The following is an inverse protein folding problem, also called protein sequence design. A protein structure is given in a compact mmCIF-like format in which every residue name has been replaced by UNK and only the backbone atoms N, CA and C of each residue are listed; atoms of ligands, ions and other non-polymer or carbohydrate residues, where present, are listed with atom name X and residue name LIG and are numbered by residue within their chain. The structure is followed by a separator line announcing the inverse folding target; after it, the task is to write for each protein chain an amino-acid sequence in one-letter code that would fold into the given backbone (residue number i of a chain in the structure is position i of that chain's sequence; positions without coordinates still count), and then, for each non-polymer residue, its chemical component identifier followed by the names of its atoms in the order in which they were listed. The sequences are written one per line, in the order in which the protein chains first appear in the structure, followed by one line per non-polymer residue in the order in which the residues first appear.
data_IF_405834306337
#
_entry.id   IF_405834306337
#
_cell.length_a   1.000
_cell.length_b   1.000
_cell.length_c   1.000
_cell.angle_alpha   90.00
_cell.angle_beta   90.00
_cell.angle_gamma   90.00
#
_symmetry.space_group_name_H-M   'P 1'
#
loop_
_entity.id
_entity.type
_entity.pdbx_description
1 polymer ?
#
# COMPACT_ATOMS: atom_id res chain seq x y z
N UNK A 1 -39.60 -6.28 27.76
CA UNK A 1 -39.24 -5.82 26.19
C UNK A 1 -38.46 -4.92 26.10
N UNK A 2 -37.02 -4.79 26.98
CA UNK A 2 -36.26 -4.17 26.96
C UNK A 2 -34.56 -4.56 26.26
N UNK A 3 -34.80 -6.19 26.42
CA UNK A 3 -33.25 -6.85 25.62
C UNK A 3 -32.92 -6.65 24.46
N UNK A 4 -34.17 -6.75 23.66
CA UNK A 4 -34.26 -6.44 21.51
C UNK A 4 -33.66 -5.05 21.20
N UNK A 5 -33.94 -3.98 21.94
CA UNK A 5 -33.44 -3.15 21.49
C UNK A 5 -31.95 -2.46 21.54
N UNK A 6 -31.61 -3.02 22.92
CA UNK A 6 -30.02 -2.89 23.11
C UNK A 6 -29.09 -3.86 22.58
N UNK A 7 -29.85 -4.66 21.93
CA UNK A 7 -28.59 -5.83 20.81
C UNK A 7 -28.89 -5.65 19.33
N UNK A 8 -29.55 -4.38 18.99
CA UNK A 8 -30.07 -3.92 17.24
C UNK A 8 -28.63 -2.63 17.75
N UNK A 9 -28.83 -1.94 18.66
CA UNK A 9 -28.15 -0.47 18.78
C UNK A 9 -26.61 -1.42 19.20
N UNK A 10 -26.25 -1.84 19.29
CA UNK A 10 -24.90 -2.38 19.53
C UNK A 10 -24.43 -2.71 18.30
N UNK A 11 -25.35 -4.06 17.32
CA UNK A 11 -24.92 -4.42 16.29
C UNK A 11 -24.92 -2.82 15.25
N UNK A 12 -25.61 -2.57 15.13
CA UNK A 12 -25.92 -0.80 14.66
C UNK A 12 -24.49 -0.09 14.98
N UNK A 13 -24.07 -0.09 16.06
CA UNK A 13 -22.75 0.76 16.61
C UNK A 13 -21.77 0.05 15.57
N UNK A 14 -21.85 -1.26 15.73
CA UNK A 14 -20.35 -2.09 15.11
C UNK A 14 -20.11 -1.61 13.58
N UNK A 15 -21.23 -1.92 13.01
CA UNK A 15 -21.51 -1.54 11.43
C UNK A 15 -20.93 -0.01 11.32
N UNK A 16 -21.25 1.01 11.89
CA UNK A 16 -20.88 2.17 11.76
C UNK A 16 -19.53 2.42 12.04
N UNK A 17 -19.07 1.79 13.03
CA UNK A 17 -17.28 1.64 13.24
C UNK A 17 -16.61 1.12 12.14
N UNK A 18 -16.94 0.32 11.48
CA UNK A 18 -16.53 -0.29 10.08
C UNK A 18 -15.46 0.63 9.73
N UNK A 19 -14.07 0.30 9.63
CA UNK A 19 -12.86 0.74 9.15
C UNK A 19 -12.72 0.13 8.00
N UNK A 20 -13.65 0.17 7.16
CA UNK A 20 -13.74 -0.51 6.11
C UNK A 20 -13.17 -0.50 4.74
N UNK A 21 -11.67 -1.34 5.11
CA UNK A 21 -10.52 -1.50 4.45
C UNK A 21 -11.25 -1.82 2.60
N UNK A 22 -10.93 -1.16 1.98
CA UNK A 22 -11.62 -1.27 0.39
C UNK A 22 -11.44 -3.27 0.33
N UNK A 23 -11.58 -3.66 -0.54
CA UNK A 23 -11.60 -5.49 -0.46
C UNK A 23 -10.09 -5.40 -1.87
N UNK A 24 -10.18 -4.40 -2.38
CA UNK A 24 -8.87 -4.37 -3.23
C UNK A 24 -7.41 -3.94 -2.57
N UNK A 25 -7.62 -3.52 -1.41
CA UNK A 25 -6.17 -3.55 -0.29
C UNK A 25 -6.59 -4.49 0.31
N UNK A 26 -5.73 -6.01 -0.19
CA UNK A 26 -4.80 -6.81 0.63
C UNK A 26 -3.55 -7.25 1.51
N UNK A 27 -3.33 -5.83 1.37
CA UNK A 27 -1.55 -5.90 1.74
C UNK A 27 -1.47 -5.40 3.35
N UNK A 28 -1.44 -6.39 4.10
CA UNK A 28 -1.72 -6.62 5.43
C UNK A 28 -0.75 -5.24 6.52
N UNK A 29 0.44 -5.18 5.63
CA UNK A 29 1.12 -4.49 6.13
C UNK A 29 0.30 -2.48 6.61
N UNK A 30 -0.04 -2.46 5.01
CA UNK A 30 -0.73 -0.98 5.11
C UNK A 30 -2.15 -1.07 5.83
N UNK A 31 -2.57 -2.42 6.18
CA UNK A 31 -4.20 -3.00 6.98
C UNK A 31 -3.86 -2.30 8.45
N UNK A 32 -2.44 -2.80 8.68
CA UNK A 32 -2.28 -2.89 9.86
C UNK A 32 -2.12 -1.33 10.40
N UNK A 33 -1.38 -0.70 9.48
CA UNK A 33 -0.74 0.99 9.46
C UNK A 33 -2.11 1.61 9.86
N UNK A 34 -3.21 1.46 8.36
CA UNK A 34 -4.48 2.21 8.99
C UNK A 34 -5.25 2.20 10.04
N UNK A 35 -4.93 0.76 10.84
CA UNK A 35 -5.47 1.01 12.47
C UNK A 35 -4.99 1.06 12.99
N UNK A 36 -3.27 1.26 13.30
CA UNK A 36 -2.72 1.55 14.09
C UNK A 36 -3.37 3.13 14.27
N UNK A 37 -2.96 3.60 13.47
CA UNK A 37 -3.15 5.43 12.55
C UNK A 37 -4.50 5.72 13.31
N UNK A 38 -5.15 4.67 13.23
CA UNK A 38 -7.03 5.08 12.93
C UNK A 38 -7.32 5.85 12.42
N UNK A 39 -6.80 5.95 10.70
CA UNK A 39 -7.42 7.03 9.89
C UNK A 39 -8.91 6.84 9.62
N UNK A 40 -9.42 7.51 9.38
CA UNK A 40 -11.05 7.24 8.41
C UNK A 40 -10.68 6.54 7.28
N UNK A 41 -11.69 5.59 6.77
CA UNK A 41 -11.32 5.08 4.90
C UNK A 41 -11.30 6.34 4.17
N UNK A 42 -11.21 8.10 4.26
CA UNK A 42 -10.93 8.47 3.22
C UNK A 42 -9.80 8.58 2.45
N UNK A 43 -8.98 7.61 3.61
CA UNK A 43 -7.48 7.89 3.01
C UNK A 43 -7.37 6.92 2.19
N UNK A 44 -8.10 5.93 1.53
CA UNK A 44 -8.04 4.91 0.65
C UNK A 44 -8.50 5.72 -0.52
N UNK A 45 -8.90 6.77 -0.67
CA UNK A 45 -9.14 7.40 -1.83
C UNK A 45 -7.87 8.04 -3.01
N UNK A 46 -6.75 7.88 -1.87
CA UNK A 46 -5.49 8.20 -3.15
C UNK A 46 -5.08 6.93 -3.97
N UNK A 47 -5.75 5.73 -3.90
CA UNK A 47 -5.42 4.78 -4.66
C UNK A 47 -6.46 4.46 -5.85
N UNK A 48 -6.16 4.35 -6.77
CA UNK A 48 -7.62 3.63 -8.32
C UNK A 48 -7.72 2.28 -7.96
N UNK A 49 -8.40 2.14 -9.01
CA UNK A 49 -8.79 0.44 -9.36
C UNK A 49 -7.66 -0.41 -9.32
N UNK A 50 -6.53 -0.23 -9.93
CA UNK A 50 -5.54 -0.61 -10.32
C UNK A 50 -4.44 -0.75 -9.35
N UNK A 51 -4.70 -0.09 -7.84
CA UNK A 51 -3.43 -0.05 -6.75
C UNK A 51 -2.58 1.40 -7.08
N UNK A 52 -2.47 2.34 -8.47
CA UNK A 52 -2.11 3.40 -8.28
C UNK A 52 -2.20 4.26 -7.59
N UNK A 53 -1.30 4.85 -7.25
CA UNK A 53 -1.52 5.77 -5.66
C UNK A 53 -1.34 7.61 -6.42
N UNK A 54 -2.42 8.04 -6.81
CA UNK A 54 -2.29 9.45 -7.64
C UNK A 54 -2.20 10.63 -7.09
N UNK A 55 -2.46 10.95 -5.68
CA UNK A 55 -2.36 12.15 -4.98
C UNK A 55 -2.51 11.61 -3.30
N UNK A 56 -1.88 11.21 -2.77
CA UNK A 56 -1.56 10.46 -1.69
C UNK A 56 -1.40 12.64 -0.70
N UNK A 57 -2.73 12.91 0.35
CA UNK A 57 -2.80 13.66 1.13
C UNK A 57 -1.62 13.53 1.94
N UNK A 58 -1.68 14.19 3.21
CA UNK A 58 -0.79 14.63 4.33
C UNK A 58 -1.39 13.34 5.08
N UNK A 59 -2.18 12.47 5.28
CA UNK A 59 -2.68 11.72 6.03
C UNK A 59 -2.23 10.31 4.68
N UNK A 60 -2.18 10.15 3.79
CA UNK A 60 -1.86 9.06 2.87
C UNK A 60 -0.42 9.00 2.74
N UNK A 61 0.32 9.86 3.03
CA UNK A 61 1.79 10.29 3.21
C UNK A 61 2.00 9.55 4.56
N UNK A 62 0.92 9.91 5.43
CA UNK A 62 1.59 9.08 6.83
C UNK A 62 1.46 7.62 6.58
N UNK A 63 0.41 6.99 6.10
CA UNK A 63 0.24 5.43 5.87
C UNK A 63 1.48 4.53 4.89
N UNK A 64 1.25 5.44 4.37
CA UNK A 64 2.50 4.68 3.13
C UNK A 64 3.93 4.93 3.79
N UNK A 65 3.89 6.06 4.36
CA UNK A 65 5.20 6.36 5.34
C UNK A 65 5.25 5.06 6.33
N UNK A 66 4.39 5.13 7.47
CA UNK A 66 4.26 3.51 8.35
C UNK A 66 4.57 2.23 7.40
N UNK A 67 3.88 2.04 6.59
CA UNK A 67 3.88 0.73 6.01
C UNK A 67 5.48 0.49 5.27
N UNK A 68 6.06 1.51 4.99
CA UNK A 68 7.59 1.37 4.08
C UNK A 68 8.46 1.00 5.71
N UNK A 69 8.19 1.06 6.59
CA UNK A 69 8.84 1.16 7.77
C UNK A 69 8.84 -0.24 8.44
N UNK A 70 7.53 -1.03 7.83
CA UNK A 70 6.85 -2.28 7.87
C UNK A 70 8.11 -2.92 7.51
N UNK A 71 8.62 -4.51 7.73
CA UNK A 71 9.25 -5.49 7.44
C UNK A 71 9.82 -5.63 5.89
N UNK A 72 11.31 -4.62 6.03
CA UNK A 72 11.91 -5.01 4.75
C UNK A 72 11.24 -4.31 3.52
N UNK A 73 10.28 -3.58 3.28
CA UNK A 73 9.42 -2.99 2.56
C UNK A 73 10.18 -1.49 1.99
N UNK A 74 10.64 -0.94 3.02
CA UNK A 74 11.48 0.22 2.31
C UNK A 74 12.17 -0.55 1.00
N UNK A 75 12.12 0.34 -0.19
CA UNK A 75 12.80 0.56 -1.40
C UNK A 75 14.22 1.01 -1.27
N UNK A 76 14.46 1.93 -0.83
CA UNK A 76 15.53 2.90 -0.83
C UNK A 76 16.23 2.75 0.63
N UNK A 77 17.83 2.63 0.51
CA UNK A 77 18.38 2.89 2.12
C UNK A 77 18.51 4.41 2.51
N UNK A 78 19.31 4.82 3.61
CA UNK A 78 19.77 5.84 4.31
C UNK A 78 20.58 6.77 3.10
N UNK A 79 21.10 6.28 2.13
CA UNK A 79 21.41 7.29 1.00
C UNK A 79 20.55 7.48 -0.30
N UNK A 80 18.94 7.22 0.52
CA UNK A 80 18.22 7.22 -1.09
C UNK A 80 18.36 6.45 -2.31
N UNK A 81 19.13 5.24 -2.09
CA UNK A 81 19.86 4.09 -3.15
C UNK A 81 18.67 3.37 -3.46
N UNK A 82 18.18 3.03 -4.50
CA UNK A 82 17.10 1.82 -4.38
C UNK A 82 18.03 0.23 -4.03
N UNK A 83 17.31 -0.48 -2.99
CA UNK A 83 17.84 -1.54 -2.23
C UNK A 83 17.25 -2.52 -3.78
N UNK A 84 18.18 -3.01 -4.49
CA UNK A 84 17.59 -3.81 -4.96
C UNK A 84 16.94 -5.24 -4.72
N UNK A 85 17.65 -5.98 -4.30
CA UNK A 85 16.57 -6.93 -3.45
C UNK A 85 15.47 -6.75 -2.83
N UNK A 86 14.97 -5.40 -2.40
CA UNK A 86 13.65 -5.51 -1.63
C UNK A 86 12.65 -5.25 -3.50
N UNK A 87 13.20 -4.01 -4.41
CA UNK A 87 12.76 -4.14 -5.22
C UNK A 87 12.38 -5.17 -6.33
N UNK A 88 13.40 -5.85 -6.72
CA UNK A 88 13.42 -7.20 -7.08
C UNK A 88 11.80 -8.15 -6.80
N UNK A 89 11.98 -8.62 -5.52
CA UNK A 89 10.94 -9.04 -4.97
C UNK A 89 9.37 -8.29 -5.31
N UNK A 90 9.83 -6.94 -4.63
CA UNK A 90 7.87 -6.75 -4.92
C UNK A 90 7.39 -6.91 -6.62
N UNK A 91 8.56 -6.75 -7.73
CA UNK A 91 8.19 -6.50 -8.89
C UNK A 91 7.72 -8.29 -9.12
N UNK A 92 8.47 -9.13 -8.44
CA UNK A 92 7.81 -10.89 -8.18
C UNK A 92 6.45 -10.88 -7.94
N UNK A 93 6.18 -10.27 -6.82
CA UNK A 93 5.08 -10.28 -6.14
C UNK A 93 4.20 -9.40 -7.28
N UNK A 94 4.15 -8.87 -7.78
CA UNK A 94 2.98 -8.34 -8.57
C UNK A 94 2.92 -8.57 -9.98
N UNK A 95 3.90 -8.93 -10.62
CA UNK A 95 3.81 -10.39 -11.37
C UNK A 95 2.97 -11.62 -11.16
N UNK A 96 3.57 -12.14 -9.91
CA UNK A 96 2.68 -13.03 -9.53
C UNK A 96 1.07 -12.63 -9.01
N UNK A 97 0.55 -11.58 -8.59
CA UNK A 97 -0.25 -10.72 -8.56
C UNK A 97 -1.75 -10.94 -9.77
N UNK A 98 -0.44 -10.81 -11.10
CA UNK A 98 -1.25 -10.54 -12.21
C UNK A 98 -1.67 -11.67 -12.99
N UNK A 99 -1.13 -12.96 -11.95
CA UNK A 99 -1.29 -14.73 -12.47
C UNK A 99 -0.46 -14.70 -14.07
N UNK A 100 0.50 -13.60 -14.50
CA UNK A 100 1.48 -14.40 -15.67
C UNK A 100 2.50 -15.19 -14.75
N UNK A 101 3.38 -16.15 -15.80
CA UNK A 101 4.62 -16.32 -15.32
C UNK A 101 5.23 -15.84 -15.67
N UNK A 102 6.67 -15.38 -14.59
CA UNK A 102 7.46 -14.98 -14.98
C UNK A 102 8.97 -15.35 -15.29
N UNK A 103 9.63 -14.92 -16.57
CA UNK A 103 11.19 -15.20 -16.37
C UNK A 103 11.88 -14.80 -15.68
N UNK A 104 13.12 -14.72 -14.85
CA UNK A 104 14.26 -13.74 -14.05
C UNK A 104 14.38 -12.80 -15.53
N UNK A 105 14.79 -12.87 -16.29
CA UNK A 105 14.96 -11.64 -17.51
C UNK A 105 14.07 -10.24 -17.02
N UNK A 106 12.55 -10.39 -17.12
CA UNK A 106 11.50 -9.92 -17.22
C UNK A 106 11.51 -9.14 -15.68
N UNK A 107 12.15 -9.48 -14.44
CA UNK A 107 11.91 -8.77 -13.36
C UNK A 107 13.26 -7.75 -13.23
N UNK A 108 14.52 -8.30 -13.87
CA UNK A 108 15.71 -7.35 -14.39
C UNK A 108 15.59 -6.17 -15.10
N UNK A 109 14.38 -6.54 -16.24
CA UNK A 109 13.78 -5.44 -16.91
C UNK A 109 13.03 -4.46 -16.69
N UNK A 110 11.95 -4.71 -15.77
CA UNK A 110 11.48 -3.71 -15.00
C UNK A 110 11.82 -3.10 -14.42
N UNK A 111 12.95 -3.74 -13.36
CA UNK A 111 13.99 -3.00 -12.28
C UNK A 111 14.65 -1.52 -12.94
N UNK A 112 15.30 -2.16 -14.40
CA UNK A 112 16.16 -1.27 -15.22
C UNK A 112 14.94 -0.28 -15.73
N UNK A 113 13.90 -0.49 -15.82
CA UNK A 113 13.38 0.84 -16.55
C UNK A 113 12.82 1.75 -15.26
N UNK A 114 12.16 0.90 -13.98
CA UNK A 114 12.08 1.79 -12.67
C UNK A 114 13.15 2.02 -12.05
N UNK A 115 14.16 1.88 -11.82
CA UNK A 115 14.71 2.43 -10.87
C UNK A 115 15.63 3.84 -10.89
N UNK A 116 15.41 4.54 -12.17
CA UNK A 116 15.49 6.02 -11.73
C UNK A 116 14.16 6.94 -11.26
N UNK A 117 13.22 6.16 -11.06
CA UNK A 117 11.98 6.95 -10.31
C UNK A 117 12.59 7.88 -9.31
N UNK A 118 12.31 9.70 -9.21
CA UNK A 118 12.38 10.49 -8.73
C UNK A 118 11.35 10.54 -7.67
N UNK A 119 11.43 11.74 -6.42
CA UNK A 119 10.26 12.06 -5.63
C UNK A 119 11.30 12.93 -4.21
N UNK A 120 10.49 13.88 -3.83
CA UNK A 120 11.07 15.22 -3.25
C UNK A 120 11.00 14.09 -1.51
N UNK A 121 10.51 13.66 -1.48
CA UNK A 121 10.70 12.28 0.15
C UNK A 121 11.24 10.73 -0.63
N UNK A 122 11.45 9.78 0.26
CA UNK A 122 11.96 8.63 0.30
C UNK A 122 10.28 8.07 -0.15
N UNK A 123 9.24 8.14 0.98
CA UNK A 123 7.92 8.05 0.70
C UNK A 123 7.48 8.15 -1.14
N UNK A 124 7.66 9.20 -1.41
CA UNK A 124 7.09 9.77 -2.85
C UNK A 124 8.16 8.93 -3.84
N UNK A 125 9.64 8.44 -3.88
CA UNK A 125 10.26 7.95 -4.40
C UNK A 125 9.75 6.48 -4.30
N UNK A 126 9.10 5.95 -3.29
CA UNK A 126 8.71 5.31 -3.22
C UNK A 126 7.47 4.67 -3.74
N UNK A 127 6.14 5.23 -3.83
CA UNK A 127 4.95 5.75 -4.21
C UNK A 127 5.44 5.88 -5.75
N UNK A 128 6.31 6.44 -6.70
CA UNK A 128 6.64 6.51 -7.76
C UNK A 128 7.45 5.88 -8.16
N UNK A 129 8.11 4.20 -7.61
CA UNK A 129 8.76 3.48 -7.36
C UNK A 129 7.62 2.52 -7.89
N UNK A 130 6.44 2.55 -6.61
CA UNK A 130 5.28 1.06 -6.98
C UNK A 130 4.79 1.46 -8.06
N UNK A 131 3.91 2.75 -8.53
CA UNK A 131 3.37 3.14 -9.72
C UNK A 131 4.07 2.92 -11.08
N UNK A 132 5.40 2.55 -10.98
CA UNK A 132 5.84 2.56 -12.05
C UNK A 132 6.07 1.07 -12.62
N UNK A 133 6.07 0.33 -11.47
CA UNK A 133 6.19 -1.22 -11.61
C UNK A 133 4.77 -1.81 -11.62
N UNK A 134 3.57 -1.38 -11.57
CA UNK A 134 2.16 -1.47 -11.80
C UNK A 134 1.46 -1.57 -12.78
N UNK A 135 2.17 -0.11 -13.44
CA UNK A 135 1.65 0.51 -15.20
C UNK A 135 2.41 -0.99 -15.75
#
# INVERSE_FOLDING_TARGET
KMKASIGLFVFLCVQVFSTEVPEFVKDQDLIDCFHKLKFDKSVWKMFDEHYIIKNPDEDGIKLLDCALHVHGRNFFDEDEKLIKTHALKRIKEKIEEKGKESKDDVFEAIHEACKHTHGDTVVLKSVNFHNCITE
#
